data_IF_511790826476
#
_entry.id   IF_511790826476
#
_cell.length_a   1.000
_cell.length_b   1.000
_cell.length_c   1.000
_cell.angle_alpha   90.00
_cell.angle_beta   90.00
_cell.angle_gamma   90.00
#
_symmetry.space_group_name_H-M   'P 1'
#
loop_
_entity.id
_entity.type
_entity.pdbx_description
1 polymer ?
#
# COMPACT_ATOMS: atom_id res chain seq x y z
N UNK A 1 -5.91 6.71 -2.77
CA UNK A 1 -7.73 5.29 -2.84
C UNK A 1 -8.53 5.48 -1.62
N UNK A 2 -7.30 5.34 -0.56
CA UNK A 2 -8.01 6.34 0.88
C UNK A 2 -7.84 7.74 0.97
N UNK A 3 -8.80 8.03 1.67
CA UNK A 3 -8.73 9.46 1.99
C UNK A 3 -9.16 10.12 3.68
N UNK A 4 -8.89 10.92 4.28
CA UNK A 4 -9.09 11.26 4.94
C UNK A 4 -10.70 11.97 5.74
N UNK A 5 -10.94 11.72 6.71
CA UNK A 5 -12.15 11.86 7.13
C UNK A 5 -12.74 14.05 6.44
N UNK A 6 -11.10 14.72 6.25
CA UNK A 6 -11.53 15.85 5.98
C UNK A 6 -11.72 15.91 4.52
N UNK A 7 -11.79 14.85 3.99
CA UNK A 7 -12.29 15.15 2.30
C UNK A 7 -13.87 13.99 2.12
N UNK A 8 -14.59 14.15 3.16
CA UNK A 8 -15.64 13.34 2.90
C UNK A 8 -16.88 14.57 2.39
N UNK A 9 -16.87 15.60 2.20
CA UNK A 9 -18.03 16.89 1.66
C UNK A 9 -16.88 16.88 0.28
N UNK A 10 -15.98 16.67 -0.25
CA UNK A 10 -15.98 16.85 -1.87
C UNK A 10 -16.44 16.60 -2.49
N UNK A 11 -16.79 16.87 -3.91
CA UNK A 11 -17.50 16.36 -5.03
C UNK A 11 -16.90 15.26 -5.60
N UNK A 12 -17.78 14.37 -5.50
CA UNK A 12 -17.34 12.87 -5.97
C UNK A 12 -17.03 12.78 -7.79
N UNK A 13 -16.32 14.27 -7.93
CA UNK A 13 -16.00 14.45 -9.88
C UNK A 13 -14.51 13.56 -9.79
N UNK A 14 -14.40 13.08 -11.23
CA UNK A 14 -13.13 12.88 -11.33
C UNK A 14 -11.44 14.17 -11.44
N UNK A 15 -11.97 15.22 -11.48
CA UNK A 15 -11.25 16.20 -11.18
C UNK A 15 -11.13 16.82 -9.47
N UNK A 16 -11.93 16.61 -8.63
CA UNK A 16 -11.79 16.93 -7.02
C UNK A 16 -11.16 15.53 -6.60
N UNK A 17 -11.53 14.26 -7.01
CA UNK A 17 -10.50 12.98 -6.67
C UNK A 17 -9.22 13.10 -6.92
N UNK A 18 -8.94 13.47 -8.00
CA UNK A 18 -8.08 13.24 -8.83
C UNK A 18 -6.90 14.68 -8.04
N UNK A 19 -7.14 15.32 -8.17
CA UNK A 19 -6.03 16.68 -6.96
C UNK A 19 -5.86 16.36 -5.60
N UNK A 20 -6.84 15.04 -5.01
CA UNK A 20 -6.68 14.99 -3.57
C UNK A 20 -5.74 13.58 -3.84
N UNK A 21 -4.96 13.17 -4.95
CA UNK A 21 -4.22 11.67 -5.58
C UNK A 21 -4.98 10.50 -4.70
N UNK A 22 -6.50 10.65 -5.14
CA UNK A 22 -7.72 9.49 -5.17
C UNK A 22 -8.04 9.35 -6.89
N UNK A 23 -8.83 8.62 -7.32
CA UNK A 23 -8.77 8.68 -8.67
C UNK A 23 -10.86 7.79 -8.61
N UNK A 24 -11.29 8.61 -9.49
CA UNK A 24 -12.78 8.15 -9.61
C UNK A 24 -12.81 7.16 -10.60
N UNK A 25 -12.81 5.70 -10.24
CA UNK A 25 -12.99 4.37 -10.99
C UNK A 25 -14.08 4.28 -11.03
N UNK A 26 -14.92 3.17 -10.58
CA UNK A 26 -16.25 2.80 -10.99
C UNK A 26 -17.25 3.47 -10.24
N UNK A 27 -16.76 4.65 -9.48
CA UNK A 27 -17.87 4.72 -8.72
C UNK A 27 -18.36 4.48 -7.16
N UNK A 28 -17.45 3.04 -6.97
CA UNK A 28 -17.64 2.39 -5.90
C UNK A 28 -16.88 2.97 -4.57
N UNK A 29 -17.91 3.54 -3.45
CA UNK A 29 -17.61 4.28 -2.53
C UNK A 29 -17.40 3.31 -1.31
N UNK A 30 -15.77 3.27 -0.17
CA UNK A 30 -16.29 1.93 0.41
C UNK A 30 -16.22 3.30 1.71
N UNK A 31 -16.79 2.89 2.89
CA UNK A 31 -16.85 4.48 3.92
C UNK A 31 -16.23 2.98 4.97
N UNK A 32 -15.20 3.49 5.91
CA UNK A 32 -14.94 2.86 6.77
C UNK A 32 -14.84 3.91 8.12
N UNK A 33 -15.33 3.67 9.54
CA UNK A 33 -15.41 4.77 10.78
C UNK A 33 -13.35 4.05 11.17
N UNK A 34 -13.72 5.04 12.54
CA UNK A 34 -12.40 4.74 13.39
C UNK A 34 -12.40 3.34 14.06
N UNK A 35 -13.34 2.85 14.11
CA UNK A 35 -13.32 1.04 14.37
C UNK A 35 -12.37 0.14 13.94
N UNK A 36 -12.14 0.83 12.64
CA UNK A 36 -11.52 -0.21 10.75
C UNK A 36 -9.86 0.19 10.99
N UNK A 37 -9.05 -0.43 11.40
CA UNK A 37 -7.62 -0.81 11.19
C UNK A 37 -7.43 -0.44 9.75
N UNK A 38 -7.16 0.76 9.10
CA UNK A 38 -6.77 0.83 7.79
C UNK A 38 -5.22 0.80 6.90
N UNK A 39 -4.81 0.19 7.85
CA UNK A 39 -3.23 -0.55 7.07
C UNK A 39 -3.89 -1.97 7.62
N UNK A 40 -4.66 -2.74 7.93
CA UNK A 40 -5.18 -3.86 7.91
C UNK A 40 -6.07 -4.19 6.68
N UNK A 41 -6.78 -2.69 6.54
CA UNK A 41 -7.50 -2.85 5.12
C UNK A 41 -6.83 -2.08 3.99
N UNK A 42 -5.60 -1.80 3.74
CA UNK A 42 -4.47 -1.30 3.07
C UNK A 42 -3.87 -2.83 2.97
N UNK A 43 -3.64 -3.77 3.72
CA UNK A 43 -2.89 -4.93 3.45
C UNK A 43 -4.35 -5.97 2.26
N UNK A 44 -5.05 -6.13 3.23
CA UNK A 44 -6.28 -6.39 2.71
C UNK A 44 -6.32 -6.52 0.90
N UNK A 45 -6.54 -4.91 0.68
CA UNK A 45 -6.52 -5.10 -0.75
C UNK A 45 -5.42 -5.40 -1.66
N UNK A 46 -4.29 -4.37 -1.20
CA UNK A 46 -2.67 -5.23 -1.88
C UNK A 46 -2.49 -6.78 -2.01
N UNK A 47 -3.09 -7.46 -0.75
CA UNK A 47 -3.69 -9.19 -1.11
C UNK A 47 -4.49 -9.23 -2.24
N UNK A 48 -5.86 -8.96 -2.19
CA UNK A 48 -6.77 -8.79 -2.83
C UNK A 48 -6.02 -8.58 -4.31
N UNK A 49 -5.25 -7.61 -4.79
CA UNK A 49 -4.52 -7.65 -6.08
C UNK A 49 -3.38 -8.47 -6.30
N UNK A 50 -2.71 -9.00 -5.31
CA UNK A 50 -1.83 -10.30 -5.58
C UNK A 50 -2.43 -11.24 -5.86
N UNK A 51 -3.83 -11.66 -5.30
CA UNK A 51 -4.55 -12.99 -5.56
C UNK A 51 -4.73 -12.95 -6.82
N UNK A 52 -5.48 -12.26 -7.06
CA UNK A 52 -6.03 -11.92 -8.62
C UNK A 52 -5.23 -10.91 -9.89
N UNK A 53 -3.72 -11.05 -9.44
CA UNK A 53 -2.96 -11.35 -10.74
C UNK A 53 -3.03 -11.89 -11.72
N UNK A 54 -3.11 -11.43 -13.04
CA UNK A 54 -2.83 -12.72 -13.93
C UNK A 54 -1.23 -13.35 -14.23
N UNK A 55 -0.62 -12.81 -13.54
CA UNK A 55 1.24 -13.34 -13.28
C UNK A 55 1.87 -12.61 -14.68
N UNK A 56 0.87 -11.88 -15.82
CA UNK A 56 1.54 -12.35 -17.02
C UNK A 56 2.89 -11.25 -16.89
N UNK A 57 3.00 -10.11 -16.35
CA UNK A 57 4.10 -9.19 -16.18
C UNK A 57 4.66 -9.42 -14.99
N UNK A 58 6.18 -9.45 -14.57
CA UNK A 58 6.85 -9.74 -13.47
C UNK A 58 6.59 -8.63 -12.62
N UNK A 59 6.82 -7.32 -12.65
CA UNK A 59 6.96 -6.50 -11.77
C UNK A 59 5.41 -6.28 -11.10
N UNK A 60 4.47 -6.57 -11.61
CA UNK A 60 3.03 -7.00 -11.20
C UNK A 60 3.48 -8.66 -10.91
N UNK A 61 3.16 -9.57 -10.71
CA UNK A 61 3.08 -10.73 -10.75
C UNK A 61 4.01 -10.91 -9.38
N UNK A 62 5.46 -10.33 -8.99
CA UNK A 62 6.52 -10.74 -7.93
C UNK A 62 6.12 -9.41 -7.70
N UNK A 63 6.51 -8.24 -7.69
CA UNK A 63 6.05 -6.52 -6.52
C UNK A 63 4.95 -6.84 -5.68
N UNK A 64 3.44 -7.31 -6.57
CA UNK A 64 2.41 -7.26 -5.54
C UNK A 64 2.69 -8.36 -4.25
N UNK A 65 2.88 -9.51 -4.90
CA UNK A 65 3.18 -10.43 -3.86
C UNK A 65 4.18 -10.10 -2.89
N UNK A 66 5.12 -9.31 -3.03
CA UNK A 66 6.06 -8.93 -1.82
C UNK A 66 5.43 -7.86 -1.21
N UNK A 67 4.83 -6.81 -1.99
CA UNK A 67 4.34 -5.63 -1.00
C UNK A 67 3.27 -6.34 0.14
N UNK A 68 2.20 -7.73 -0.19
CA UNK A 68 1.46 -8.18 0.32
C UNK A 68 2.31 -8.94 1.28
N UNK A 69 3.16 -9.17 1.24
CA UNK A 69 4.57 -9.58 2.04
C UNK A 69 4.95 -9.19 2.94
N UNK A 70 5.60 -7.86 2.73
CA UNK A 70 6.02 -6.69 3.97
C UNK A 70 4.85 -6.19 4.51
N UNK A 71 3.75 -6.14 4.09
CA UNK A 71 2.41 -5.84 5.01
C UNK A 71 1.94 -6.58 6.30
N UNK A 72 1.57 -8.09 5.42
CA UNK A 72 1.14 -9.01 6.46
C UNK A 72 2.45 -8.90 7.71
N UNK A 73 3.89 -9.01 7.38
CA UNK A 73 4.76 -9.07 8.23
C UNK A 73 4.62 -7.75 9.19
N UNK A 74 4.35 -6.61 8.90
CA UNK A 74 3.74 -5.44 9.57
C UNK A 74 2.81 -6.08 10.35
N UNK A 75 1.35 -6.47 9.90
CA UNK A 75 0.47 -6.77 10.57
C UNK A 75 0.91 -7.87 11.16
N UNK A 76 2.02 -9.29 11.71
CA UNK A 76 1.84 -10.08 12.67
C UNK A 76 2.85 -9.22 13.57
N UNK A 77 3.38 -8.19 13.85
CA UNK A 77 4.02 -7.44 14.54
C UNK A 77 4.93 -7.88 14.35
N UNK A 78 5.82 -8.01 13.09
CA UNK A 78 7.35 -8.61 12.86
C UNK A 78 8.10 -6.94 11.79
N UNK A 79 7.02 -5.44 11.63
CA UNK A 79 7.93 -4.87 10.81
C UNK A 79 9.50 -4.82 11.36
N UNK A 80 9.68 -3.50 10.52
CA UNK A 80 11.44 -3.46 11.12
C UNK A 80 11.26 -1.60 10.14
N UNK A 81 12.08 -1.06 10.75
CA UNK A 81 12.21 0.66 11.05
C UNK A 81 12.57 0.95 8.83
N UNK A 82 13.09 -0.12 8.13
CA UNK A 82 13.22 0.26 6.28
C UNK A 82 11.89 -0.53 6.17
N UNK A 83 10.89 -0.66 6.67
CA UNK A 83 10.32 -1.29 5.57
C UNK A 83 8.79 -0.05 4.75
N UNK A 84 8.42 1.05 5.87
CA UNK A 84 8.45 2.09 4.95
C UNK A 84 9.50 2.05 3.37
N UNK A 85 10.07 2.41 3.66
CA UNK A 85 11.14 2.84 2.35
C UNK A 85 11.31 1.77 1.41
N UNK A 86 11.15 0.06 1.73
CA UNK A 86 11.09 -0.62 1.06
C UNK A 86 9.74 -0.65 0.34
N UNK A 87 8.55 -0.51 1.07
CA UNK A 87 7.20 -0.67 0.34
C UNK A 87 7.31 0.28 -0.37
N UNK A 88 7.96 1.90 -0.25
CA UNK A 88 7.69 2.90 -1.59
C UNK A 88 9.15 2.17 -2.36
N UNK A 89 10.09 1.78 -2.16
CA UNK A 89 10.82 1.34 -3.38
C UNK A 89 9.97 0.13 -3.97
N UNK A 90 9.80 -0.61 -3.51
CA UNK A 90 8.60 -1.89 -4.33
C UNK A 90 7.79 -1.60 -4.90
N UNK A 91 6.90 -0.48 -4.34
CA UNK A 91 5.78 0.44 -5.34
C UNK A 91 6.49 1.56 -6.50
N UNK A 92 7.42 1.58 -6.72
CA UNK A 92 7.84 2.60 -7.44
C UNK A 92 8.56 1.75 -8.33
N UNK A 93 8.98 0.53 -8.46
CA UNK A 93 9.10 -0.34 -9.55
C UNK A 93 7.83 -0.92 -10.12
N UNK A 94 7.02 -0.59 -9.43
CA UNK A 94 5.74 -0.98 -10.50
C UNK A 94 4.87 0.19 -11.06
N UNK A 95 5.18 1.13 -10.35
CA UNK A 95 4.34 2.53 -10.66
C UNK A 95 4.69 3.57 -10.83
N UNK A 96 6.22 3.68 -11.38
CA UNK A 96 7.28 4.82 -11.80
C UNK A 96 6.57 5.92 -10.79
N UNK A 97 7.52 6.69 -10.00
CA UNK A 97 7.70 7.97 -9.74
C UNK A 97 6.43 8.52 -8.81
N UNK A 98 5.51 7.46 -8.51
CA UNK A 98 4.32 7.47 -7.10
C UNK A 98 3.74 8.16 -7.35
N UNK A 99 3.44 9.07 -8.31
CA UNK A 99 2.29 10.09 -8.99
C UNK A 99 1.45 9.79 -9.94
N UNK A 100 0.65 10.94 -9.77
CA UNK A 100 -0.72 10.95 -10.62
C UNK A 100 -0.44 11.71 -11.97
N UNK A 101 -1.05 10.70 -12.84
CA UNK A 101 -1.44 9.79 -13.61
C UNK A 101 -0.40 8.96 -13.05
N UNK A 102 -0.78 7.63 -13.08
CA UNK A 102 0.46 6.69 -12.68
C UNK A 102 1.19 6.36 -14.02
N UNK A 103 2.42 6.37 -14.04
CA UNK A 103 3.24 5.82 -14.94
C UNK A 103 3.79 4.37 -14.51
N UNK A 104 3.79 3.24 -15.26
CA UNK A 104 3.75 1.82 -15.04
C UNK A 104 4.89 1.21 -15.70
N UNK A 105 5.57 0.23 -14.84
CA UNK A 105 6.03 -0.85 -15.91
C UNK A 105 5.36 -2.26 -15.71
N UNK A 106 4.20 -2.21 -15.60
CA UNK A 106 2.88 -3.09 -15.83
C UNK A 106 2.23 -2.87 -16.75
N UNK A 107 1.90 -4.43 -17.44
CA UNK A 107 0.95 -4.41 -18.92
C UNK A 107 -0.25 -3.43 -19.08
N UNK A 108 -0.99 -3.86 -17.51
CA UNK A 108 -2.17 -3.37 -17.59
C UNK A 108 -2.24 -2.60 -15.91
N UNK A 109 -3.44 -2.06 -15.86
CA UNK A 109 -3.28 -0.77 -14.54
C UNK A 109 -3.66 -1.58 -13.78
N UNK A 110 -3.78 -2.75 -13.37
CA UNK A 110 -3.57 -3.36 -12.37
C UNK A 110 -2.36 -3.46 -10.87
N UNK A 111 -1.49 -3.05 -11.51
CA UNK A 111 -0.37 -2.91 -10.98
C UNK A 111 -0.12 -1.82 -10.05
N UNK A 112 -0.37 -0.56 -10.67
CA UNK A 112 -0.37 1.06 -9.92
C UNK A 112 -1.76 0.66 -9.08
N UNK A 113 -2.87 -0.28 -8.81
CA UNK A 113 -3.98 0.24 -8.26
C UNK A 113 -3.48 -0.94 -6.96
N UNK A 114 -2.66 -2.02 -7.34
CA UNK A 114 -2.08 -2.90 -5.88
C UNK A 114 -0.93 -1.64 -5.46
N UNK A 115 -0.18 -0.94 -5.88
CA UNK A 115 0.29 0.48 -5.05
C UNK A 115 -0.48 1.09 -4.43
N UNK A 116 -1.66 1.84 -5.02
CA UNK A 116 -2.75 2.96 -4.57
C UNK A 116 -2.91 2.55 -3.01
N UNK A 117 -3.03 2.30 -2.46
CA UNK A 117 -3.36 1.45 -0.68
C UNK A 117 -2.20 2.10 -0.38
N UNK A 118 -1.13 1.69 -0.10
CA UNK A 118 0.07 1.69 -0.15
C UNK A 118 0.48 3.23 0.61
N UNK A 119 0.67 3.90 -0.68
CA UNK A 119 0.93 5.25 -1.19
C UNK A 119 -0.47 6.07 -0.36
N UNK A 120 -1.49 5.92 -0.29
CA UNK A 120 -3.04 6.57 0.35
C UNK A 120 -2.72 6.22 2.33
N UNK A 121 -2.15 5.44 2.44
CA UNK A 121 -1.92 5.06 3.93
C UNK A 121 -0.68 5.78 3.96
N UNK A 122 0.68 5.64 3.68
CA UNK A 122 1.90 6.72 3.93
C UNK A 122 1.48 7.76 3.82
N UNK A 123 1.16 8.31 3.36
CA UNK A 123 0.15 9.98 2.77
C UNK A 123 -0.19 10.08 4.24
N UNK A 124 -1.37 9.90 4.12
CA UNK A 124 -2.81 9.79 4.98
C UNK A 124 -2.57 9.41 6.46
N UNK A 125 -2.66 7.88 6.62
CA UNK A 125 -2.21 7.87 7.90
C UNK A 125 -0.93 7.13 8.27
N UNK A 126 0.25 7.94 8.25
CA UNK A 126 1.79 7.61 8.52
C UNK A 126 1.58 7.60 10.11
N UNK A 127 1.26 7.82 10.57
CA UNK A 127 1.22 7.59 12.62
C UNK A 127 0.50 5.88 12.40
N UNK A 128 -0.39 6.08 11.74
CA UNK A 128 -0.42 4.11 11.87
C UNK A 128 -0.01 3.42 11.74
N UNK A 129 0.95 3.25 10.51
CA UNK A 129 1.40 2.18 9.62
C UNK A 129 2.83 2.24 10.95
N UNK A 130 2.99 3.56 11.07
CA UNK A 130 4.60 3.67 12.26
C UNK A 130 4.02 2.66 13.46
N UNK A 131 3.20 3.30 14.15
CA UNK A 131 2.82 2.61 15.16
C UNK A 131 2.81 0.90 15.09
N UNK A 132 1.98 0.27 14.31
CA UNK A 132 2.52 -1.18 13.81
C UNK A 132 3.30 -1.94 13.87
N UNK A 133 4.78 -0.77 13.00
CA UNK A 133 6.35 -1.13 12.92
C UNK A 133 6.54 -1.13 14.55
N UNK A 134 6.51 -0.13 15.38
CA UNK A 134 6.65 0.28 16.73
C UNK A 134 6.55 -0.87 17.44
N UNK A 135 5.63 -1.06 17.16
CA UNK A 135 5.02 -2.63 18.37
C UNK A 135 5.13 -3.72 18.34
N UNK A 136 6.54 -4.03 16.95
CA UNK A 136 6.72 -5.03 16.56
C UNK A 136 7.67 -5.66 17.25
N UNK A 137 8.09 -6.98 17.81
CA UNK A 137 8.96 -7.79 18.54
C UNK A 137 9.71 -8.00 16.91
N UNK A 138 11.21 -7.37 17.32
CA UNK A 138 12.46 -7.08 16.90
C UNK A 138 12.95 -8.72 17.54
N UNK A 139 12.86 -9.84 16.78
CA UNK A 139 13.62 -11.04 17.22
C UNK A 139 14.96 -10.73 16.84
N UNK A 140 16.16 -10.80 17.76
CA UNK A 140 17.48 -10.58 17.11
C UNK A 140 18.35 -12.07 16.44
N UNK A 141 18.28 -11.65 15.18
CA UNK A 141 19.62 -12.56 14.81
C UNK A 141 20.71 -12.58 15.05
N UNK A 142 21.29 -13.50 16.17
CA UNK A 142 22.18 -13.61 16.25
C UNK A 142 23.17 -14.07 15.07
N UNK A 143 24.11 -13.39 14.40
CA UNK A 143 24.48 -14.54 14.08
C UNK A 143 26.18 -15.04 14.93
N UNK A 144 26.01 -16.62 15.19
CA UNK A 144 27.04 -16.98 16.12
C UNK A 144 28.12 -17.07 14.95
N UNK A 145 28.88 -16.33 14.73
CA UNK A 145 30.60 -16.16 14.65
C UNK A 145 31.13 -16.92 15.43
N UNK A 146 31.47 -18.26 15.25
CA UNK A 146 32.09 -19.16 15.40
C UNK A 146 33.55 -19.53 14.79
N UNK A 147 34.63 -18.63 15.12
CA UNK A 147 35.71 -19.25 14.37
C UNK A 147 36.61 -19.73 15.18
#
# INVERSE_FOLDING_TARGET
>A
WFVPHEHLDLDVTKNETGKNGSMLGSGAVIVMDETTDVVAAAERLVRFFAEESCGQCTPCREGTTWLDMILQRIMHGQGRPDDIGLLEDVSDNISVGLGWPPKQTTICPLGPSAVSPILSILKYFPEEIEAHIANSRVTPVTIGGGA
#
